data_IF_513445474950
#
_entry.id   IF_513445474950
#
_cell.length_a   1.000
_cell.length_b   1.000
_cell.length_c   1.000
_cell.angle_alpha   90.00
_cell.angle_beta   90.00
_cell.angle_gamma   90.00
#
_symmetry.space_group_name_H-M   'P 1'
#
loop_
_entity.id
_entity.type
_entity.pdbx_description
1 polymer ?
#
# COMPACT_ATOMS: atom_id res chain seq x y z
N UNK A 1 -9.81 7.10 -21.08
CA UNK A 1 -10.56 7.79 -19.96
C UNK A 1 -8.97 8.60 -19.32
N UNK A 2 -10.19 9.72 -18.72
CA UNK A 2 -9.11 10.65 -17.95
C UNK A 2 -10.17 10.46 -16.41
N UNK A 3 -9.17 10.27 -15.36
CA UNK A 3 -9.04 9.68 -14.53
C UNK A 3 -8.75 11.16 -13.42
N UNK A 4 -9.84 11.83 -12.51
CA UNK A 4 -9.57 13.22 -12.01
C UNK A 4 -9.41 12.77 -10.71
N UNK A 5 -8.31 13.34 -9.57
CA UNK A 5 -8.75 13.18 -7.82
C UNK A 5 -9.69 13.47 -7.59
N UNK A 6 -10.23 13.85 -7.59
CA UNK A 6 -11.71 14.37 -6.88
C UNK A 6 -12.66 13.04 -7.44
N UNK A 7 -12.76 12.62 -8.40
CA UNK A 7 -13.22 11.74 -9.01
C UNK A 7 -12.63 10.46 -8.00
N UNK A 8 -11.23 10.33 -7.69
CA UNK A 8 -11.02 8.98 -6.96
C UNK A 8 -11.39 9.54 -5.44
N UNK A 9 -11.20 11.13 -4.76
CA UNK A 9 -11.24 11.11 -3.67
C UNK A 9 -12.88 10.80 -3.64
N UNK A 10 -13.89 10.65 -4.54
CA UNK A 10 -15.14 10.00 -4.38
C UNK A 10 -15.04 8.53 -4.43
N UNK A 11 -14.75 7.50 -4.95
CA UNK A 11 -14.20 6.79 -4.81
C UNK A 11 -13.59 5.99 -3.02
N UNK A 12 -12.78 7.22 -2.84
CA UNK A 12 -12.24 6.92 -1.57
C UNK A 12 -13.37 7.32 -0.69
N UNK A 13 -14.39 8.19 -0.69
CA UNK A 13 -15.55 8.14 0.23
C UNK A 13 -16.46 7.41 0.17
N UNK A 14 -16.68 6.69 -0.93
CA UNK A 14 -17.50 5.51 -1.21
C UNK A 14 -17.30 4.47 0.00
N UNK A 15 -16.04 4.15 -0.28
CA UNK A 15 -15.32 3.02 0.48
C UNK A 15 -15.44 2.93 1.96
N UNK A 16 -14.67 4.79 2.27
CA UNK A 16 -14.89 5.38 3.88
C UNK A 16 -16.30 4.74 4.02
N UNK A 17 -17.45 5.62 4.13
CA UNK A 17 -18.78 5.42 4.14
C UNK A 17 -19.05 4.14 4.21
N UNK A 18 -19.23 3.34 3.20
CA UNK A 18 -19.32 2.12 2.98
C UNK A 18 -18.59 1.37 4.36
N UNK A 19 -17.60 1.39 4.33
CA UNK A 19 -16.86 0.59 5.90
C UNK A 19 -17.41 1.08 7.15
N UNK A 20 -17.52 2.56 7.35
CA UNK A 20 -18.33 2.80 8.28
C UNK A 20 -19.97 2.46 9.10
N UNK A 21 -20.93 2.40 7.50
CA UNK A 21 -21.49 1.77 7.26
C UNK A 21 -21.39 0.20 8.24
N UNK A 22 -20.82 -0.37 7.26
CA UNK A 22 -20.59 -1.54 8.05
C UNK A 22 -20.38 -2.12 9.19
N UNK A 23 -19.59 -1.19 9.87
CA UNK A 23 -19.07 -1.31 11.30
C UNK A 23 -20.27 -0.84 12.36
N UNK A 24 -20.97 0.42 12.13
CA UNK A 24 -22.28 0.25 12.09
C UNK A 24 -23.28 -0.69 12.87
N UNK A 25 -23.53 -1.58 11.59
CA UNK A 25 -24.34 -2.58 11.47
C UNK A 25 -23.67 -3.54 12.09
N UNK A 26 -22.43 -4.34 12.28
CA UNK A 26 -21.67 -4.72 13.12
C UNK A 26 -21.82 -4.29 14.48
N UNK A 27 -21.88 -3.18 14.72
CA UNK A 27 -22.32 -2.45 16.30
C UNK A 27 -23.38 -2.45 16.16
N UNK A 28 -24.34 -3.04 15.89
CA UNK A 28 -25.80 -3.16 16.04
C UNK A 28 -26.30 -4.60 16.56
N UNK A 29 -25.37 -5.30 16.61
CA UNK A 29 -24.92 -6.55 16.83
C UNK A 29 -24.00 -6.51 18.43
N UNK A 30 -25.56 -7.23 19.66
CA UNK A 30 -25.01 -6.74 20.47
C UNK A 30 -23.70 -7.88 20.81
N UNK A 31 -22.91 -8.34 20.02
CA UNK A 31 -21.79 -9.42 20.55
C UNK A 31 -20.71 -8.41 19.68
N UNK A 32 -20.71 -7.56 18.99
CA UNK A 32 -19.60 -6.93 18.11
C UNK A 32 -19.48 -5.53 18.88
N UNK A 33 -18.27 -4.64 18.71
CA UNK A 33 -17.84 -3.42 19.06
C UNK A 33 -17.00 -3.30 18.39
N UNK A 34 -17.10 -2.81 17.58
CA UNK A 34 -16.30 -2.43 15.79
C UNK A 34 -15.54 -1.04 15.47
N UNK A 35 -14.59 -1.14 14.66
CA UNK A 35 -14.03 0.34 14.34
C UNK A 35 -13.66 -0.05 12.63
N UNK A 36 -13.87 0.92 11.56
CA UNK A 36 -13.23 1.03 10.75
C UNK A 36 -11.68 1.83 11.39
N UNK A 37 -10.46 0.94 11.01
CA UNK A 37 -9.05 1.04 11.11
C UNK A 37 -8.88 1.30 10.04
N UNK A 38 -8.81 1.14 8.99
CA UNK A 38 -8.40 1.99 7.66
C UNK A 38 -9.31 1.51 6.52
N UNK A 39 -8.99 2.42 5.25
CA UNK A 39 -9.61 2.21 4.36
C UNK A 39 -8.77 2.39 2.90
N UNK A 40 -8.98 1.53 2.14
CA UNK A 40 -7.89 2.21 0.95
C UNK A 40 -8.15 2.15 -0.07
N UNK A 41 -7.96 2.66 -1.47
CA UNK A 41 -8.29 2.74 -2.70
C UNK A 41 -6.90 1.92 -3.33
N UNK A 42 -6.94 1.18 -4.25
CA UNK A 42 -5.86 0.27 -4.33
C UNK A 42 -6.13 0.12 -5.98
N UNK A 43 -4.63 0.60 -6.53
CA UNK A 43 -4.39 0.30 -8.29
C UNK A 43 -3.38 -0.98 -8.09
N UNK A 44 -4.07 -1.66 -8.79
CA UNK A 44 -3.03 -3.33 -8.72
C UNK A 44 -3.87 -3.91 -10.35
N UNK A 45 -2.42 -4.84 -10.85
CA UNK A 45 -2.96 -6.11 -12.11
C UNK A 45 -3.20 -7.26 -11.67
N UNK A 46 -4.14 -7.19 -12.31
CA UNK A 46 -5.06 -8.59 -12.30
C UNK A 46 -4.24 -9.73 -11.73
N UNK A 47 -3.05 -9.58 -12.17
CA UNK A 47 -1.79 -11.23 -11.67
C UNK A 47 -1.84 -10.56 -9.89
N UNK A 48 -1.44 -9.18 -9.72
CA UNK A 48 -1.41 -9.17 -8.23
C UNK A 48 -2.95 -9.30 -7.37
N UNK A 49 -4.17 -9.47 -7.22
CA UNK A 49 -4.91 -9.88 -7.17
C UNK A 49 -5.21 -11.42 -7.04
N UNK A 50 -4.82 -11.97 -7.83
CA UNK A 50 -4.58 -13.05 -8.40
C UNK A 50 -3.54 -13.70 -7.35
N UNK A 51 -2.30 -13.38 -7.43
CA UNK A 51 -1.46 -13.65 -6.19
C UNK A 51 -1.50 -13.29 -4.65
N UNK A 52 -2.25 -12.13 -4.66
CA UNK A 52 -3.09 -12.20 -2.99
C UNK A 52 -3.98 -12.98 -2.81
N UNK A 53 -5.17 -13.42 -3.70
CA UNK A 53 -5.75 -14.82 -3.28
C UNK A 53 -5.25 -15.99 -3.50
N UNK A 54 -4.20 -16.65 -4.29
CA UNK A 54 -2.96 -17.55 -4.35
C UNK A 54 -1.89 -17.42 -3.01
N UNK A 55 -2.16 -16.44 -2.01
CA UNK A 55 -1.40 -16.86 -1.37
C UNK A 55 -1.13 -18.03 -0.25
N UNK A 56 -1.84 -19.23 -0.62
CA UNK A 56 -1.83 -20.27 0.23
C UNK A 56 -2.22 -20.75 1.75
N UNK A 57 -3.06 -19.33 1.93
CA UNK A 57 -3.93 -19.46 3.15
C UNK A 57 -5.20 -19.58 2.83
N UNK A 58 -5.66 -20.63 3.85
CA UNK A 58 -7.34 -20.91 3.08
C UNK A 58 -7.96 -19.51 3.76
N UNK A 59 -8.87 -19.13 2.49
CA UNK A 59 -9.78 -17.88 3.38
C UNK A 59 -11.56 -18.30 3.31
N UNK A 60 -12.47 -17.56 3.87
CA UNK A 60 -13.54 -17.97 3.95
C UNK A 60 -14.63 -16.77 3.79
N UNK A 61 -15.70 -16.73 2.88
CA UNK A 61 -16.78 -15.71 3.42
C UNK A 61 -17.99 -15.78 2.44
N UNK A 62 -17.82 -14.49 1.51
CA UNK A 62 -19.11 -14.27 0.81
C UNK A 62 -18.51 -13.68 -0.61
N UNK A 63 -19.20 -13.82 -1.68
CA UNK A 63 -18.91 -13.18 -3.25
C UNK A 63 -20.45 -13.10 -3.04
N UNK A 64 -20.58 -11.27 -3.64
CA UNK A 64 -21.45 -11.05 -4.35
C UNK A 64 -21.55 -10.54 -5.61
N UNK A 65 -22.49 -10.54 -6.71
CA UNK A 65 -22.75 -9.73 -7.23
C UNK A 65 -23.15 -8.33 -7.50
N UNK A 66 -22.88 -7.43 -8.30
CA UNK A 66 -23.52 -5.85 -8.42
C UNK A 66 -23.57 -5.93 -9.58
N UNK A 67 -25.02 -5.02 -9.97
CA UNK A 67 -25.41 -4.65 -11.16
C UNK A 67 -26.20 -2.95 -10.74
N UNK A 68 -26.10 -2.20 -11.89
CA UNK A 68 -26.38 -0.87 -12.02
C UNK A 68 -25.48 0.16 -12.22
N UNK A 69 -25.81 1.38 -11.69
CA UNK A 69 -24.61 2.27 -11.61
C UNK A 69 -23.26 1.88 -11.46
N UNK A 70 -23.29 0.95 -10.31
CA UNK A 70 -22.01 0.22 -9.96
C UNK A 70 -22.14 -1.13 -10.03
N UNK A 71 -21.19 -1.90 -11.40
CA UNK A 71 -21.55 -3.06 -11.71
C UNK A 71 -20.05 -3.50 -11.61
N UNK A 72 -20.12 -5.44 -11.26
CA UNK A 72 -18.98 -5.92 -10.27
C UNK A 72 -19.36 -7.30 -9.38
N UNK A 73 -18.14 -7.61 -8.76
CA UNK A 73 -18.35 -8.48 -7.71
C UNK A 73 -17.30 -7.75 -6.41
N UNK A 74 -18.40 -8.22 -4.93
CA UNK A 74 -17.68 -7.54 -3.96
C UNK A 74 -17.39 -9.38 -3.52
N UNK A 75 -16.46 -8.90 -2.54
CA UNK A 75 -16.21 -10.40 -1.54
C UNK A 75 -15.93 -9.70 -0.30
N UNK A 76 -16.19 -10.65 0.37
CA UNK A 76 -15.87 -10.49 2.01
C UNK A 76 -15.10 -11.55 2.41
N UNK A 77 -13.80 -11.41 2.75
CA UNK A 77 -12.94 -12.51 2.89
C UNK A 77 -12.50 -12.56 4.42
N UNK A 78 -12.39 -13.38 5.50
CA UNK A 78 -12.16 -13.62 6.54
C UNK A 78 -11.06 -14.74 6.08
N UNK A 79 -9.65 -14.63 7.05
CA UNK A 79 -8.64 -15.78 7.50
C UNK A 79 -9.42 -16.72 8.18
N UNK A 80 -8.44 -17.98 8.01
CA UNK A 80 -9.29 -19.30 8.97
C UNK A 80 -9.08 -19.23 10.49
N UNK A 81 -8.40 -18.16 11.41
CA UNK A 81 -8.48 -18.02 11.97
C UNK A 81 -9.74 -17.00 12.73
N UNK A 82 -9.92 -16.22 11.95
CA UNK A 82 -11.21 -14.73 11.71
C UNK A 82 -11.90 -15.48 11.75
N UNK A 83 -12.16 -16.55 10.94
CA UNK A 83 -13.34 -17.17 10.54
C UNK A 83 -14.29 -17.91 11.98
N UNK A 84 -12.95 -18.66 12.61
CA UNK A 84 -13.22 -19.25 13.57
C UNK A 84 -13.83 -18.16 14.93
N UNK A 85 -13.14 -17.10 14.95
CA UNK A 85 -13.52 -16.22 15.73
C UNK A 85 -14.65 -15.41 15.81
N UNK A 86 -15.16 -15.44 14.60
CA UNK A 86 -16.89 -15.16 13.96
C UNK A 86 -17.83 -16.70 14.77
N UNK A 87 -17.07 -17.36 14.26
CA UNK A 87 -18.28 -18.91 14.44
C UNK A 87 -18.83 -18.95 16.08
N UNK A 88 -17.31 -18.83 16.79
CA UNK A 88 -17.42 -18.77 18.08
C UNK A 88 -18.61 -17.73 18.66
N UNK A 89 -18.36 -16.89 18.47
CA UNK A 89 -18.82 -15.22 18.65
C UNK A 89 -20.68 -15.43 18.66
N UNK A 90 -20.33 -16.18 17.22
CA UNK A 90 -22.21 -16.21 17.29
C UNK A 90 -23.17 -17.19 17.45
N UNK A 91 -22.10 -18.22 17.37
CA UNK A 91 -23.13 -19.45 17.80
C UNK A 91 -22.27 -20.12 18.97
N UNK A 92 -23.00 -20.50 19.62
CA UNK A 92 -22.90 -21.72 21.16
C UNK A 92 -22.75 -22.86 20.78
N UNK A 93 -22.03 -23.51 21.35
CA UNK A 93 -21.74 -25.14 21.04
C UNK A 93 -21.67 -26.02 19.93
N UNK A 94 -20.78 -25.32 19.15
CA UNK A 94 -20.44 -25.90 17.44
C UNK A 94 -18.55 -26.23 17.57
N UNK A 95 -18.46 -27.03 17.14
CA UNK A 95 -17.26 -27.40 16.54
C UNK A 95 -16.82 -26.62 15.56
N UNK A 96 -16.12 -25.29 16.08
CA UNK A 96 -15.36 -24.25 15.39
C UNK A 96 -14.77 -24.38 13.88
N UNK A 97 -15.30 -25.13 13.27
CA UNK A 97 -15.31 -25.68 11.61
C UNK A 97 -16.03 -24.95 11.02
N UNK A 98 -15.55 -23.81 9.85
CA UNK A 98 -16.46 -22.64 9.17
C UNK A 98 -17.15 -23.45 7.82
N UNK A 99 -16.85 -25.00 8.14
CA UNK A 99 -17.47 -25.90 6.65
C UNK A 99 -19.13 -26.50 7.42
N UNK A 100 -19.30 -26.20 8.85
CA UNK A 100 -20.64 -26.43 9.59
C UNK A 100 -21.68 -25.63 9.05
N UNK A 101 -22.86 -26.35 8.11
CA UNK A 101 -23.98 -25.44 7.75
C UNK A 101 -24.23 -24.72 8.60
N UNK A 102 -24.10 -24.61 10.38
CA UNK A 102 -24.35 -23.29 11.18
C UNK A 102 -23.53 -22.49 11.08
N UNK A 103 -22.14 -22.81 10.69
CA UNK A 103 -20.44 -21.93 11.17
C UNK A 103 -20.95 -21.29 9.94
N UNK A 104 -21.48 -21.75 8.42
CA UNK A 104 -21.77 -21.80 6.86
C UNK A 104 -22.57 -20.20 7.08
N UNK A 105 -23.68 -20.66 7.74
CA UNK A 105 -25.05 -19.79 8.08
C UNK A 105 -24.80 -18.59 8.52
N UNK A 106 -24.03 -18.55 9.85
CA UNK A 106 -23.35 -17.25 10.65
C UNK A 106 -22.53 -16.55 9.70
N UNK A 107 -21.21 -16.98 9.13
CA UNK A 107 -20.76 -16.09 8.25
C UNK A 107 -21.38 -15.95 7.60
N UNK A 108 -22.40 -16.22 6.35
CA UNK A 108 -22.96 -15.88 5.40
C UNK A 108 -23.92 -14.60 5.61
N UNK A 109 -24.65 -14.33 6.99
CA UNK A 109 -25.20 -13.79 7.18
C UNK A 109 -24.31 -12.39 7.97
N UNK A 110 -23.45 -12.77 8.56
CA UNK A 110 -22.39 -11.59 9.09
C UNK A 110 -21.75 -10.81 7.84
N UNK A 111 -21.35 -11.25 6.66
CA UNK A 111 -20.95 -10.69 5.78
C UNK A 111 -21.81 -10.39 4.51
N UNK A 112 -23.40 -10.81 4.98
CA UNK A 112 -24.57 -9.89 4.29
C UNK A 112 -24.84 -8.75 4.76
N UNK A 113 -24.85 -8.49 5.99
CA UNK A 113 -25.31 -7.16 6.80
C UNK A 113 -24.06 -6.67 6.66
N UNK A 114 -22.47 -6.76 6.53
CA UNK A 114 -21.49 -6.16 6.43
C UNK A 114 -21.71 -5.31 5.19
N UNK A 115 -21.44 -6.35 3.64
CA UNK A 115 -21.75 -6.28 2.66
C UNK A 115 -22.86 -5.12 1.86
N UNK A 116 -24.41 -5.31 3.20
CA UNK A 116 -25.19 -4.42 2.86
C UNK A 116 -24.52 -2.86 3.27
N UNK A 117 -24.27 -2.77 4.35
CA UNK A 117 -23.37 -1.70 4.92
C UNK A 117 -22.69 -0.90 3.57
N UNK A 118 -21.49 -1.85 3.11
CA UNK A 118 -20.74 -0.90 1.97
C UNK A 118 -21.58 -0.35 1.17
N UNK A 119 -22.24 -1.49 0.16
CA UNK A 119 -23.60 -1.04 -0.73
C UNK A 119 -24.20 0.09 -0.44
N UNK A 120 -24.89 0.37 0.89
CA UNK A 120 -25.53 1.24 0.80
C UNK A 120 -24.88 2.60 1.09
N UNK A 121 -23.53 2.58 1.16
CA UNK A 121 -22.34 3.73 1.74
C UNK A 121 -22.12 4.30 0.33
N UNK A 122 -21.94 3.20 -0.70
CA UNK A 122 -21.62 3.44 -2.44
C UNK A 122 -22.77 4.08 -2.97
N UNK A 123 -24.16 3.12 -2.49
CA UNK A 123 -25.58 4.11 -2.95
C UNK A 123 -25.77 5.48 -2.59
N UNK A 124 -25.34 5.86 -1.45
CA UNK A 124 -25.66 7.29 -1.47
C UNK A 124 -24.46 8.20 -1.48
N UNK A 125 -23.29 7.55 -1.77
CA UNK A 125 -22.58 8.97 -2.37
C UNK A 125 -22.52 8.54 -4.16
N UNK A 126 -22.55 7.73 -4.62
CA UNK A 126 -22.97 7.90 -5.94
C UNK A 126 -24.83 8.68 -6.07
N UNK A 127 -25.40 8.54 -4.96
CA UNK A 127 -26.68 8.94 -5.20
C UNK A 127 -27.54 8.04 -6.30
N UNK A 128 -27.24 6.41 -6.22
CA UNK A 128 -27.43 5.83 -7.12
C UNK A 128 -28.45 4.66 -6.82
N UNK A 129 -29.41 3.45 -7.11
CA UNK A 129 -29.50 2.28 -6.95
C UNK A 129 -28.31 1.65 -7.39
N UNK A 130 -28.05 0.34 -6.56
CA UNK A 130 -27.13 -0.80 -6.86
C UNK A 130 -28.12 -2.11 -6.25
N UNK A 131 -28.01 -2.74 -7.27
CA UNK A 131 -28.64 -4.28 -7.47
C UNK A 131 -27.60 -5.00 -6.91
N UNK A 132 -27.89 -5.81 -5.66
CA UNK A 132 -27.21 -7.02 -5.08
C UNK A 132 -27.75 -8.11 -5.35
N UNK A 133 -26.52 -9.07 -5.92
CA UNK A 133 -27.25 -10.75 -5.94
C UNK A 133 -27.72 -11.43 -4.64
N UNK A 134 -27.67 -12.14 -4.50
CA UNK A 134 -27.78 -13.14 -3.54
C UNK A 134 -26.37 -13.75 -3.16
N UNK A 135 -25.75 -13.72 -1.82
CA UNK A 135 -24.44 -13.89 -1.33
C UNK A 135 -24.38 -15.39 -2.00
N UNK A 136 -23.03 -15.75 -2.30
CA UNK A 136 -22.51 -16.73 -2.56
C UNK A 136 -21.43 -17.11 -1.52
N UNK A 137 -21.34 -18.21 -0.77
CA UNK A 137 -20.38 -18.56 0.16
C UNK A 137 -19.13 -19.58 -0.30
N UNK A 138 -18.11 -18.68 -0.53
CA UNK A 138 -16.94 -19.00 -0.88
C UNK A 138 -15.71 -20.07 0.09
N UNK A 139 -15.32 -20.54 -0.15
CA UNK A 139 -14.01 -21.05 0.64
C UNK A 139 -12.55 -21.69 -0.11
N UNK A 140 -11.37 -21.33 -0.10
CA UNK A 140 -10.66 -21.95 -0.55
C UNK A 140 -9.21 -21.57 -0.01
N UNK A 141 -8.10 -21.74 -1.11
CA UNK A 141 -6.49 -20.76 -0.95
C UNK A 141 -6.05 -20.61 -2.01
N UNK A 142 -7.21 -20.42 -3.22
CA UNK A 142 -7.12 -20.10 -4.71
C UNK A 142 -7.64 -19.31 -5.10
N UNK A 143 -7.33 -17.71 -6.26
CA UNK A 143 -8.15 -17.08 -6.74
C UNK A 143 -8.96 -17.97 -7.23
N UNK A 144 -9.34 -18.52 -7.80
CA UNK A 144 -10.46 -19.10 -8.39
C UNK A 144 -11.50 -19.92 -7.96
N UNK A 145 -11.32 -20.11 -6.57
CA UNK A 145 -12.46 -19.90 -5.66
C UNK A 145 -13.15 -19.12 -5.57
N UNK A 146 -12.62 -17.85 -5.51
CA UNK A 146 -13.40 -16.92 -4.76
C UNK A 146 -14.23 -15.72 -6.32
N UNK A 147 -13.05 -15.71 -7.73
CA UNK A 147 -13.32 -15.60 -8.78
C UNK A 147 -13.38 -16.46 -9.94
N UNK A 148 -14.37 -16.38 -10.63
CA UNK A 148 -14.34 -17.18 -11.61
C UNK A 148 -13.23 -16.29 -12.70
N UNK A 149 -12.81 -17.88 -13.78
CA UNK A 149 -11.91 -17.34 -14.43
C UNK A 149 -12.77 -16.28 -15.50
N UNK A 150 -13.28 -16.53 -15.95
CA UNK A 150 -14.10 -15.71 -16.78
C UNK A 150 -14.52 -14.40 -16.41
N UNK A 151 -14.42 -13.61 -15.10
CA UNK A 151 -14.16 -12.53 -14.65
C UNK A 151 -12.90 -12.30 -14.56
N UNK A 152 -11.93 -12.84 -14.17
CA UNK A 152 -10.44 -12.52 -14.39
C UNK A 152 -10.17 -12.28 -15.55
N UNK A 153 -10.54 -12.55 -16.60
CA UNK A 153 -10.50 -12.69 -18.41
C UNK A 153 -11.24 -10.67 -18.65
N UNK A 154 -12.34 -10.47 -18.11
CA UNK A 154 -12.99 -9.32 -18.01
C UNK A 154 -11.72 -8.51 -17.28
N UNK A 155 -11.17 -8.25 -15.98
CA UNK A 155 -10.77 -7.35 -15.54
C UNK A 155 -9.64 -6.96 -16.37
N UNK A 156 -9.49 -5.72 -16.87
CA UNK A 156 -8.55 -4.91 -17.24
C UNK A 156 -7.14 -5.32 -16.74
N UNK A 157 -6.19 -5.87 -17.92
CA UNK A 157 -4.89 -6.43 -17.79
C UNK A 157 -4.24 -5.65 -17.07
N UNK A 158 -3.96 -4.26 -16.99
CA UNK A 158 -3.27 -3.32 -16.96
C UNK A 158 -3.02 -2.51 -15.51
N UNK A 159 -4.58 -2.57 -15.23
CA UNK A 159 -4.93 -1.77 -13.71
C UNK A 159 -6.58 -2.25 -13.43
N UNK A 160 -6.45 -3.14 -12.20
CA UNK A 160 -8.06 -2.92 -11.35
C UNK A 160 -7.68 -2.25 -10.07
N UNK A 161 -9.33 -1.82 -9.89
CA UNK A 161 -9.48 -0.74 -8.62
C UNK A 161 -9.98 -1.93 -7.52
N UNK A 162 -9.87 -1.93 -6.59
CA UNK A 162 -9.94 -2.53 -5.34
C UNK A 162 -10.03 -1.83 -3.89
N UNK A 163 -10.67 -1.96 -3.64
CA UNK A 163 -11.58 -1.40 -2.50
C UNK A 163 -11.05 -2.18 -1.24
N UNK A 164 -10.11 -1.87 -0.43
CA UNK A 164 -9.83 -2.64 1.10
C UNK A 164 -10.22 -2.18 1.82
N UNK A 165 -10.81 -2.51 2.90
CA UNK A 165 -11.24 -1.71 4.20
C UNK A 165 -10.69 -3.28 4.92
N UNK A 166 -10.24 -2.67 6.07
CA UNK A 166 -10.10 -3.57 7.64
C UNK A 166 -11.00 -2.85 8.60
N UNK A 167 -11.68 -3.50 9.03
CA UNK A 167 -12.23 -3.40 10.17
C UNK A 167 -12.24 -4.07 11.82
N UNK A 168 -11.97 -3.22 13.09
CA UNK A 168 -11.00 -4.55 14.19
C UNK A 168 -12.47 -4.00 14.70
N UNK A 169 -12.43 -5.20 15.79
CA UNK A 169 -13.51 -5.11 16.91
C UNK A 169 -12.55 -5.20 18.15
N UNK A 170 -13.29 -4.62 19.13
CA UNK A 170 -12.74 -4.79 20.68
C UNK A 170 -14.06 -5.64 21.50
N UNK A 171 -12.41 -7.08 22.21
CA UNK A 171 -13.04 -7.73 22.76
C UNK A 171 -12.88 -8.98 21.58
N UNK A 172 -13.27 -9.24 20.48
CA UNK A 172 -12.76 -10.53 19.89
C UNK A 172 -11.92 -10.00 18.37
N UNK A 173 -10.92 -10.34 18.80
CA UNK A 173 -9.78 -9.70 17.61
C UNK A 173 -10.15 -10.94 16.36
N UNK A 174 -11.21 -10.40 15.27
CA UNK A 174 -11.06 -10.98 14.14
C UNK A 174 -10.78 -9.89 13.03
N UNK A 175 -10.38 -10.12 12.00
CA UNK A 175 -9.56 -9.09 11.10
C UNK A 175 -10.66 -9.68 9.47
N UNK A 176 -11.26 -9.33 8.71
CA UNK A 176 -11.70 -9.39 7.54
C UNK A 176 -11.36 -8.26 5.99
N UNK A 177 -11.09 -9.14 5.05
CA UNK A 177 -11.11 -7.97 4.08
C UNK A 177 -11.85 -8.27 3.09
N UNK A 178 -12.67 -6.51 2.86
CA UNK A 178 -13.28 -6.16 1.89
C UNK A 178 -12.55 -6.28 0.53
N UNK A 179 -13.19 -6.72 -1.06
CA UNK A 179 -12.74 -6.47 -2.37
C UNK A 179 -13.75 -6.24 -3.10
N UNK A 180 -13.88 -5.12 -3.26
CA UNK A 180 -15.03 -4.38 -4.48
C UNK A 180 -13.75 -4.60 -5.99
N UNK A 181 -14.35 -5.33 -6.92
CA UNK A 181 -13.59 -5.73 -8.28
C UNK A 181 -14.85 -4.75 -9.10
N UNK A 182 -14.73 -3.36 -9.52
CA UNK A 182 -15.94 -2.75 -10.25
C UNK A 182 -15.59 -3.01 -12.29
N UNK A 183 -16.72 -3.61 -12.80
CA UNK A 183 -16.20 -4.03 -14.07
C UNK A 183 -15.67 -2.39 -14.72
N UNK A 184 -15.37 -2.72 -16.10
CA UNK A 184 -14.44 -1.40 -16.47
C UNK A 184 -15.17 -0.24 -17.00
N UNK A 185 -16.27 -0.84 -17.32
CA UNK A 185 -17.40 -0.01 -17.96
C UNK A 185 -18.25 0.55 -16.87
N UNK A 186 -18.26 0.59 -16.09
CA UNK A 186 -18.82 0.75 -14.87
C UNK A 186 -18.01 1.85 -14.55
N UNK A 187 -16.60 1.45 -14.19
CA UNK A 187 -15.61 2.74 -13.82
C UNK A 187 -15.74 4.22 -14.98
N UNK A 188 -15.60 3.37 -16.03
CA UNK A 188 -15.90 4.55 -17.05
C UNK A 188 -16.86 5.28 -16.48
N UNK A 189 -18.12 4.91 -16.72
CA UNK A 189 -19.49 6.11 -16.79
C UNK A 189 -19.44 6.43 -15.65
N UNK A 190 -18.42 6.20 -14.38
CA UNK A 190 -18.67 6.98 -12.98
C UNK A 190 -17.27 8.08 -13.26
N UNK A 191 -16.22 7.75 -13.62
CA UNK A 191 -15.39 8.60 -14.25
C UNK A 191 -15.69 10.06 -15.38
N UNK A 192 -16.37 9.45 -16.33
CA UNK A 192 -16.97 10.83 -16.97
C UNK A 192 -18.10 11.24 -16.82
N UNK A 193 -19.16 10.90 -15.89
CA UNK A 193 -20.14 11.75 -15.20
C UNK A 193 -19.44 13.01 -14.57
N UNK A 194 -17.66 12.99 -14.11
CA UNK A 194 -17.24 13.45 -12.94
C UNK A 194 -16.45 14.96 -13.75
N UNK A 195 -15.95 14.83 -15.01
CA UNK A 195 -14.48 15.42 -15.18
C UNK A 195 -14.94 16.53 -16.40
N UNK A 196 -14.33 17.74 -15.21
CA UNK A 196 -14.41 18.99 -16.23
C UNK A 196 -12.66 18.92 -16.93
N UNK A 197 -12.70 17.81 -18.03
CA UNK A 197 -11.55 18.01 -19.17
C UNK A 197 -9.81 17.66 -18.63
N UNK A 198 -9.89 18.00 -16.97
CA UNK A 198 -8.57 17.97 -16.44
C UNK A 198 -8.27 16.58 -15.74
N UNK A 199 -7.44 15.58 -16.03
CA UNK A 199 -7.29 14.07 -15.51
C UNK A 199 -6.19 13.36 -15.91
N UNK A 200 -5.58 12.19 -15.25
CA UNK A 200 -4.65 11.13 -15.69
C UNK A 200 -5.37 10.38 -16.69
N UNK A 201 -4.96 10.00 -18.02
CA UNK A 201 -5.49 9.07 -18.73
C UNK A 201 -5.54 7.46 -18.18
N UNK A 202 -6.50 7.09 -17.88
CA UNK A 202 -6.59 5.54 -17.05
C UNK A 202 -5.54 4.56 -17.71
N UNK A 203 -5.15 4.52 -18.97
CA UNK A 203 -4.14 3.64 -19.15
C UNK A 203 -2.75 4.46 -18.52
N UNK A 204 -2.29 5.31 -18.00
CA UNK A 204 -1.68 6.07 -17.71
C UNK A 204 -0.76 5.63 -16.29
N UNK A 205 -1.87 5.66 -15.93
CA UNK A 205 -2.41 4.83 -14.34
C UNK A 205 -1.25 3.70 -14.24
N UNK A 206 -1.00 2.52 -15.22
CA UNK A 206 0.12 1.72 -15.22
C UNK A 206 1.45 1.91 -15.39
N UNK A 207 1.82 3.52 -15.32
CA UNK A 207 2.93 3.81 -15.33
C UNK A 207 2.85 4.58 -13.73
N UNK A 208 2.17 4.51 -13.23
CA UNK A 208 2.37 4.41 -11.58
C UNK A 208 3.06 3.34 -11.33
N UNK A 209 2.32 1.84 -11.53
CA UNK A 209 3.12 0.86 -11.41
C UNK A 209 4.36 0.59 -11.39
N UNK A 210 4.69 1.15 -13.06
CA UNK A 210 6.10 1.04 -13.07
C UNK A 210 6.93 2.13 -12.07
N UNK A 211 6.38 3.06 -11.81
CA UNK A 211 7.37 3.99 -10.87
C UNK A 211 7.72 3.23 -10.00
N UNK A 212 6.74 2.65 -9.09
CA UNK A 212 6.78 1.83 -8.27
C UNK A 212 7.67 0.63 -8.11
N UNK A 213 7.82 -0.25 -9.06
CA UNK A 213 8.53 -1.19 -9.35
C UNK A 213 9.65 -1.42 -9.99
N UNK A 214 10.19 0.18 -10.52
CA UNK A 214 11.38 0.23 -11.46
C UNK A 214 12.43 1.13 -9.57
N UNK A 215 11.39 1.81 -8.82
CA UNK A 215 12.35 2.50 -7.94
C UNK A 215 12.96 1.32 -6.60
N UNK A 216 11.07 0.12 -6.32
CA UNK A 216 11.75 -0.19 -5.61
C UNK A 216 12.67 -1.25 -5.98
N UNK A 217 12.74 -1.79 -7.04
CA UNK A 217 14.28 -2.61 -7.95
C UNK A 217 15.75 -2.28 -7.88
N UNK A 218 15.31 -0.76 -8.18
CA UNK A 218 16.78 0.00 -7.53
C UNK A 218 16.94 0.03 -6.20
N UNK A 219 16.49 0.28 -5.26
CA UNK A 219 16.22 0.12 -3.84
C UNK A 219 16.87 -1.77 -3.42
N UNK A 220 16.16 -2.21 -3.81
CA UNK A 220 16.65 -3.59 -3.44
C UNK A 220 18.33 -3.91 -4.31
N UNK A 221 18.45 -3.23 -5.51
CA UNK A 221 19.70 -3.54 -5.92
C UNK A 221 21.10 -3.13 -5.26
N UNK A 222 20.41 -1.97 -4.39
CA UNK A 222 21.68 -1.02 -3.87
C UNK A 222 21.75 -1.44 -2.62
N UNK A 223 20.65 -2.41 -1.77
CA UNK A 223 20.72 -2.80 -0.72
C UNK A 223 21.56 -4.05 -0.67
N UNK A 224 21.57 -4.96 -2.15
CA UNK A 224 22.29 -6.28 -2.37
C UNK A 224 23.94 -5.56 -2.27
N UNK A 225 24.12 -5.16 -3.17
CA UNK A 225 25.26 -4.51 -3.38
C UNK A 225 25.93 -3.76 -2.03
N UNK A 226 25.72 -3.44 -1.30
CA UNK A 226 26.08 -2.69 0.30
C UNK A 226 26.09 -3.56 1.10
N UNK A 227 25.30 -5.11 1.42
CA UNK A 227 25.61 -5.85 2.41
C UNK A 227 25.71 -7.19 2.03
N UNK A 228 25.95 -7.45 0.67
CA UNK A 228 25.83 -8.99 -0.11
C UNK A 228 25.10 -9.45 0.27
N UNK A 229 23.48 -9.11 0.74
CA UNK A 229 22.54 -10.52 0.69
C UNK A 229 21.52 -9.97 -0.40
N UNK A 230 20.90 -11.42 -0.62
CA UNK A 230 20.00 -10.85 -1.72
C UNK A 230 18.60 -10.70 -0.98
N UNK A 231 18.17 -9.85 -1.94
CA UNK A 231 16.51 -8.72 -1.61
C UNK A 231 15.41 -9.59 -2.39
N UNK A 232 14.41 -9.46 -1.85
CA UNK A 232 13.16 -9.56 -2.25
C UNK A 232 12.25 -8.27 -1.75
N UNK A 233 11.78 -7.97 -3.08
CA UNK A 233 10.87 -6.79 -3.10
C UNK A 233 9.76 -7.27 -3.14
N UNK A 234 8.58 -6.57 -2.29
CA UNK A 234 7.20 -6.95 -2.36
C UNK A 234 6.71 -5.36 -2.44
N UNK A 235 6.35 -5.53 -4.02
CA UNK A 235 5.78 -4.04 -3.97
C UNK A 235 4.20 -4.47 -3.43
N UNK A 236 3.52 -3.61 -2.65
CA UNK A 236 2.64 -3.83 -1.98
C UNK A 236 1.34 -3.57 -2.44
N UNK A 237 1.61 -1.86 -2.78
CA UNK A 237 0.52 -1.29 -3.52
C UNK A 237 0.59 0.19 -4.14
N UNK A 238 0.07 0.70 -4.69
CA UNK A 238 -0.20 2.17 -4.93
C UNK A 238 -1.67 2.25 -4.34
N UNK A 239 -1.35 3.15 -3.07
CA UNK A 239 -2.61 3.90 -2.34
C UNK A 239 -2.84 4.71 -2.79
N UNK A 240 -4.37 5.24 -3.09
CA UNK A 240 -4.99 6.31 -2.78
C UNK A 240 -5.66 6.61 -1.96
N UNK A 241 -5.14 7.24 -0.60
CA UNK A 241 -5.51 7.29 0.40
C UNK A 241 -5.63 8.99 1.07
N UNK A 242 -6.75 8.88 2.02
CA UNK A 242 -6.83 10.64 2.73
C UNK A 242 -5.39 10.68 3.61
N UNK A 243 -5.00 11.88 3.82
CA UNK A 243 -4.13 12.27 4.13
C UNK A 243 -3.99 11.59 6.00
N UNK A 244 -5.29 12.04 6.48
CA UNK A 244 -5.32 11.55 8.01
C UNK A 244 -5.68 10.44 8.02
N UNK A 245 -5.67 9.39 7.60
CA UNK A 245 -5.44 7.70 7.13
C UNK A 245 -4.01 7.36 7.31
N UNK A 246 -3.34 7.84 6.83
CA UNK A 246 -1.85 7.21 6.72
C UNK A 246 -1.32 7.23 7.75
N UNK A 247 -1.57 7.92 9.21
CA UNK A 247 -0.68 7.32 10.76
C UNK A 247 -1.49 6.28 10.72
N UNK A 248 -2.74 5.79 10.16
CA UNK A 248 -3.36 4.46 10.75
C UNK A 248 -2.75 3.40 9.96
N UNK A 249 -1.89 3.67 8.90
CA UNK A 249 -1.15 2.36 8.14
C UNK A 249 -0.28 2.11 8.52
N UNK A 250 0.40 2.61 9.87
CA UNK A 250 1.82 2.67 10.15
C UNK A 250 1.72 1.98 11.56
N UNK A 251 2.55 0.79 11.64
CA UNK A 251 2.65 0.18 13.25
C UNK A 251 2.66 0.56 14.22
N UNK A 252 1.96 0.75 15.07
CA UNK A 252 2.18 1.35 16.80
C UNK A 252 2.65 0.77 17.39
N UNK A 253 3.91 1.17 16.91
CA UNK A 253 5.10 0.62 17.71
C UNK A 253 6.41 1.58 17.81
N UNK A 254 6.97 1.54 18.58
CA UNK A 254 8.84 2.46 18.34
C UNK A 254 9.64 1.89 16.78
N UNK A 255 9.21 2.65 16.14
CA UNK A 255 9.94 2.63 15.12
C UNK A 255 11.34 3.54 14.76
N UNK A 256 12.01 3.00 13.45
CA UNK A 256 13.52 4.03 13.35
C UNK A 256 12.74 4.50 12.09
N UNK A 257 13.16 5.53 11.81
CA UNK A 257 12.99 6.37 10.52
C UNK A 257 13.91 7.27 9.80
N UNK A 258 13.78 7.13 8.48
CA UNK A 258 14.54 8.50 7.86
C UNK A 258 13.57 8.88 6.81
N UNK A 259 13.43 10.33 7.21
CA UNK A 259 12.40 11.07 6.16
C UNK A 259 13.28 12.14 5.31
N UNK A 260 12.75 12.15 4.00
CA UNK A 260 13.03 13.10 2.55
C UNK A 260 12.27 14.07 2.33
N UNK A 261 12.26 15.30 2.10
CA UNK A 261 11.78 15.77 1.14
C UNK A 261 12.31 15.85 -0.57
N UNK A 262 11.58 15.67 -1.29
CA UNK A 262 12.20 15.65 -3.12
C UNK A 262 11.32 16.71 -3.38
N UNK A 263 12.02 16.92 -4.80
CA UNK A 263 11.78 18.31 -5.51
C UNK A 263 12.02 18.01 -7.04
N UNK A 264 11.72 19.25 -7.72
CA UNK A 264 12.12 19.20 -8.97
C UNK A 264 10.85 19.03 -9.84
N UNK A 265 10.60 18.17 -10.82
CA UNK A 265 9.64 17.66 -11.84
C UNK A 265 8.61 17.05 -10.85
N UNK A 266 8.98 16.21 -10.08
CA UNK A 266 8.51 15.70 -9.21
C UNK A 266 8.90 15.99 -7.55
N UNK A 267 7.82 16.96 -6.57
CA UNK A 267 7.54 16.81 -5.57
C UNK A 267 6.94 16.14 -4.34
N UNK A 268 7.43 15.92 -3.11
CA UNK A 268 7.02 14.91 -2.38
C UNK A 268 8.07 14.41 -1.20
N UNK A 269 7.50 13.64 -0.48
CA UNK A 269 7.73 13.69 0.45
C UNK A 269 8.83 11.88 0.40
N UNK A 270 9.37 11.17 1.31
CA UNK A 270 10.30 9.79 1.16
C UNK A 270 10.18 9.59 2.50
N UNK A 271 9.85 8.49 2.79
CA UNK A 271 9.96 7.81 4.16
C UNK A 271 10.44 6.35 4.30
N UNK A 272 11.11 6.21 5.23
CA UNK A 272 12.16 4.96 5.14
C UNK A 272 11.50 4.55 6.65
N UNK A 273 11.23 3.25 7.01
CA UNK A 273 10.51 2.80 8.28
C UNK A 273 11.47 1.51 8.69
N UNK A 274 11.85 1.30 9.90
CA UNK A 274 12.53 0.24 10.51
C UNK A 274 12.13 -0.29 11.34
N UNK A 275 11.63 -1.54 11.57
CA UNK A 275 11.78 -1.85 13.14
C UNK A 275 13.57 -1.71 13.66
N UNK A 276 13.18 -1.10 15.26
CA UNK A 276 14.74 -1.40 15.84
C UNK A 276 15.68 -2.71 15.72
N UNK A 277 15.20 -3.82 15.34
CA UNK A 277 15.86 -4.88 15.14
C UNK A 277 16.84 -4.92 13.87
N UNK A 278 15.29 -4.44 13.12
CA UNK A 278 15.71 -4.30 11.43
C UNK A 278 17.32 -3.51 11.20
N UNK A 279 16.46 -2.37 11.79
CA UNK A 279 17.70 -0.80 11.41
C UNK A 279 19.08 -1.47 12.07
N UNK A 280 19.01 -2.22 13.13
CA UNK A 280 20.82 -2.74 13.55
C UNK A 280 21.38 -3.56 13.11
N UNK A 281 20.12 -4.65 12.46
CA UNK A 281 20.58 -5.74 11.47
C UNK A 281 21.17 -5.25 10.05
N UNK A 282 20.49 -4.31 9.71
CA UNK A 282 20.90 -3.38 8.60
C UNK A 282 22.29 -2.75 8.62
N UNK A 283 22.31 -1.77 9.44
CA UNK A 283 23.67 -1.43 9.84
C UNK A 283 24.47 -2.03 10.32
N UNK A 284 24.91 -3.36 10.74
CA UNK A 284 25.61 -4.68 11.32
C UNK A 284 25.97 -5.39 10.17
N UNK A 285 25.40 -5.40 8.75
CA UNK A 285 25.36 -5.81 7.89
C UNK A 285 26.33 -5.26 6.85
N UNK A 286 26.31 -4.03 6.92
CA UNK A 286 27.34 -3.09 6.16
C UNK A 286 28.32 -2.51 6.52
N UNK A 287 28.43 -2.15 7.81
CA UNK A 287 29.31 -1.67 8.83
C UNK A 287 30.32 -2.49 9.68
N UNK A 288 29.25 -3.48 10.04
CA UNK A 288 30.08 -4.37 11.31
C UNK A 288 29.35 -4.53 12.38
N UNK A 289 29.64 -5.40 13.22
CA UNK A 289 28.37 -4.95 14.92
C UNK A 289 29.10 -3.54 15.50
N UNK A 290 27.74 -3.21 15.88
CA UNK A 290 28.46 -2.03 16.52
C UNK A 290 29.17 -2.09 18.02
N UNK A 291 29.94 -1.25 18.28
CA UNK A 291 30.70 -1.34 19.33
C UNK A 291 29.78 -1.27 20.80
N UNK A 292 28.70 -0.67 21.01
CA UNK A 292 27.91 -0.46 21.38
C UNK A 292 26.49 -0.67 21.93
N UNK A 293 26.26 -1.24 20.60
CA UNK A 293 24.52 -2.03 20.94
C UNK A 293 23.41 -0.76 20.71
N UNK A 294 22.41 -0.76 19.63
CA UNK A 294 21.74 0.22 19.75
C UNK A 294 21.53 1.51 18.91
N UNK A 295 20.82 2.80 18.77
CA UNK A 295 20.64 3.58 18.15
C UNK A 295 21.66 4.71 18.44
N UNK A 296 22.66 4.67 19.22
CA UNK A 296 24.39 5.90 19.34
C UNK A 296 23.81 6.76 17.82
N UNK A 297 25.04 7.63 17.61
CA UNK A 297 25.22 8.52 16.93
C UNK A 297 26.00 7.89 16.11
N UNK A 298 26.72 6.62 16.01
CA UNK A 298 27.09 6.08 14.88
C UNK A 298 26.25 5.24 13.88
N UNK A 299 25.05 4.68 14.92
CA UNK A 299 24.42 4.14 14.28
C UNK A 299 22.97 4.81 13.48
N UNK A 300 23.11 6.00 13.97
CA UNK A 300 22.31 6.70 13.30
C UNK A 300 22.28 7.47 12.40
N UNK A 301 23.99 7.66 12.05
CA UNK A 301 24.97 8.37 11.12
C UNK A 301 24.53 7.02 9.88
N UNK A 302 25.15 6.12 10.36
CA UNK A 302 24.95 4.88 9.19
C UNK A 302 23.52 4.68 8.78
N UNK A 303 22.31 4.59 9.61
CA UNK A 303 21.03 4.30 8.84
C UNK A 303 21.11 5.41 7.52
N UNK A 304 20.76 6.95 8.25
CA UNK A 304 20.79 7.50 7.16
C UNK A 304 21.22 7.80 5.85
N UNK A 305 22.68 7.01 6.21
CA UNK A 305 23.34 7.26 4.79
C UNK A 305 22.74 6.11 4.22
N UNK A 306 22.50 4.97 4.56
CA UNK A 306 22.61 3.56 4.20
C UNK A 306 21.06 4.33 3.24
N UNK A 307 19.80 4.98 4.41
CA UNK A 307 18.71 5.67 3.43
C UNK A 307 18.74 6.69 2.34
N UNK A 308 20.04 7.28 2.01
CA UNK A 308 20.51 8.28 1.53
C UNK A 308 20.33 7.81 -0.34
N UNK A 309 21.88 6.61 0.23
CA UNK A 309 21.96 5.66 -0.90
C UNK A 309 20.61 5.11 -1.53
N UNK A 310 19.58 4.62 -0.80
CA UNK A 310 18.25 3.86 -1.05
C UNK A 310 17.32 4.96 -1.76
N UNK A 311 17.08 6.33 -1.18
CA UNK A 311 16.53 7.48 -1.58
C UNK A 311 17.18 7.79 -3.31
N UNK A 312 18.25 8.10 -3.23
CA UNK A 312 18.84 8.20 -4.78
C UNK A 312 18.80 7.50 -5.35
N UNK A 313 18.78 5.68 -5.52
CA UNK A 313 18.56 4.59 -6.35
C UNK A 313 17.00 4.84 -6.33
N UNK A 314 15.86 5.34 -5.45
CA UNK A 314 14.55 5.15 -5.83
C UNK A 314 14.22 6.09 -6.94
N UNK A 315 14.64 7.62 -5.93
CA UNK A 315 14.30 9.01 -7.37
C UNK A 315 15.09 9.01 -8.71
N UNK A 316 16.42 8.66 -8.43
CA UNK A 316 16.92 7.75 -9.95
C UNK A 316 16.26 7.15 -10.89
N UNK A 317 15.42 6.41 -10.44
CA UNK A 317 14.75 5.24 -11.39
C UNK A 317 13.38 6.05 -11.55
N UNK A 318 12.88 7.11 -10.55
CA UNK A 318 12.08 7.26 -11.44
C UNK A 318 12.22 8.85 -12.34
N UNK A 319 13.12 9.54 -12.18
CA UNK A 319 13.43 10.23 -12.84
C UNK A 319 13.97 10.13 -14.25
N UNK A 320 14.64 8.68 -14.12
CA UNK A 320 14.83 8.19 -15.33
C UNK A 320 13.85 8.08 -16.53
N UNK A 321 12.40 7.40 -15.58
CA UNK A 321 11.57 6.85 -16.23
C UNK A 321 10.72 8.15 -16.92
N UNK A 322 10.93 8.89 -16.15
CA UNK A 322 10.09 10.57 -16.18
C UNK A 322 10.83 11.01 -17.34
N UNK A 323 11.84 10.74 -17.65
CA UNK A 323 13.11 11.68 -18.18
C UNK A 323 13.10 13.54 -17.80
N UNK A 324 12.83 12.92 -15.88
CA UNK A 324 12.99 14.35 -15.36
C UNK A 324 14.76 14.68 -14.47
N UNK A 325 14.21 15.40 -13.68
CA UNK A 325 15.87 15.82 -12.74
C UNK A 325 14.57 15.71 -11.23
N UNK A 326 14.95 15.07 -9.92
CA UNK A 326 14.20 14.82 -8.72
C UNK A 326 15.68 14.87 -8.28
N UNK A 327 15.54 15.90 -7.47
CA UNK A 327 16.62 16.20 -6.29
C UNK A 327 16.35 16.10 -4.49
N UNK A 328 16.60 15.43 -3.60
CA UNK A 328 15.96 15.36 -2.66
C UNK A 328 16.97 16.48 -1.50
N UNK A 329 16.15 16.61 -0.17
CA UNK A 329 17.14 17.14 1.19
C UNK A 329 17.91 16.29 1.70
N UNK A 330 18.64 16.53 2.82
CA UNK A 330 19.04 15.72 3.53
C UNK A 330 18.44 15.01 4.64
N UNK A 331 19.03 13.59 5.42
CA UNK A 331 17.93 13.06 5.83
C UNK A 331 17.76 13.55 7.11
N UNK A 332 16.07 13.26 7.64
CA UNK A 332 15.43 13.55 8.89
C UNK A 332 15.67 12.40 9.79
N UNK A 333 16.01 12.10 10.64
CA UNK A 333 15.82 11.19 11.64
C UNK A 333 15.24 11.12 12.87
N UNK A 334 14.31 10.17 13.10
CA UNK A 334 13.51 10.24 14.03
C UNK A 334 13.51 8.73 14.44
N UNK A 335 13.42 8.53 15.91
CA UNK A 335 12.88 6.96 16.57
C UNK A 335 12.07 7.34 17.59
N UNK A 336 10.90 6.85 17.01
CA UNK A 336 9.46 7.52 17.86
C UNK A 336 8.40 6.53 17.62
N UNK A 337 7.02 6.36 18.31
CA UNK A 337 5.68 5.48 17.71
C UNK A 337 5.21 5.99 16.46
N UNK A 338 5.06 4.73 15.84
CA UNK A 338 5.01 5.10 14.12
C UNK A 338 4.29 6.58 13.81
N UNK A 339 3.03 6.18 14.47
CA UNK A 339 2.12 7.57 13.55
C UNK A 339 2.72 8.80 14.21
N UNK A 340 3.74 8.47 15.45
CA UNK A 340 4.52 10.36 15.43
C UNK A 340 5.40 10.89 14.41
N UNK A 341 6.18 9.47 14.18
CA UNK A 341 6.86 9.61 12.67
C UNK A 341 6.60 10.14 11.38
N UNK A 342 4.87 9.90 11.33
CA UNK A 342 4.77 10.36 9.42
C UNK A 342 3.41 11.67 9.78
N UNK A 343 3.15 12.11 11.51
CA UNK A 343 2.64 13.47 11.59
C UNK A 343 2.70 14.66 10.64
N UNK A 344 4.21 14.65 11.22
CA UNK A 344 5.22 15.47 10.37
C UNK A 344 5.25 15.66 9.28
N UNK A 345 4.98 14.80 8.46
CA UNK A 345 5.04 14.48 6.79
C UNK A 345 3.49 15.00 6.20
N UNK A 346 2.82 14.26 7.05
CA UNK A 346 0.84 14.72 7.10
C UNK A 346 0.46 16.18 7.16
N UNK A 347 1.49 16.77 8.32
CA UNK A 347 1.37 18.62 8.34
C UNK A 347 1.35 19.41 6.97
N UNK A 348 2.64 18.80 6.54
CA UNK A 348 3.24 19.84 5.36
C UNK A 348 2.35 19.43 4.44
N UNK A 349 2.21 17.84 4.00
CA UNK A 349 1.34 18.17 2.67
C UNK A 349 -0.16 18.13 2.72
N UNK A 350 -1.02 18.75 3.68
CA UNK A 350 -2.17 18.91 4.36
C UNK A 350 -2.62 20.01 3.84
N UNK A 351 -1.47 21.04 3.67
CA UNK A 351 -1.51 22.83 3.34
C UNK A 351 -1.66 22.77 1.66
N UNK A 352 -1.31 21.64 0.65
CA UNK A 352 -1.67 21.68 -0.88
C UNK A 352 -2.50 20.79 -0.96
N UNK A 353 -2.60 19.02 -0.74
CA UNK A 353 -3.43 18.53 -0.90
C UNK A 353 -4.48 17.54 0.22
N UNK A 354 -5.52 16.94 -0.13
CA UNK A 354 -6.38 16.37 1.18
C UNK A 354 -6.13 14.51 1.29
N UNK A 355 -6.06 14.23 -0.30
CA UNK A 355 -5.47 13.10 -1.05
C UNK A 355 -4.19 12.42 -1.02
N UNK A 356 -3.73 11.46 -1.20
CA UNK A 356 -2.17 11.03 -1.57
C UNK A 356 -2.94 10.14 -2.47
N UNK A 357 -1.53 9.81 -3.07
CA UNK A 357 -1.20 8.74 -3.66
C UNK A 357 0.28 8.07 -2.94
N UNK A 358 0.18 6.89 -2.60
CA UNK A 358 1.10 6.20 -1.70
C UNK A 358 1.75 4.87 -1.78
N UNK A 359 3.16 5.16 -2.28
CA UNK A 359 3.92 3.66 -3.27
C UNK A 359 4.25 3.24 -1.46
N UNK A 360 3.50 2.05 -1.70
CA UNK A 360 3.92 1.54 -0.71
C UNK A 360 4.85 0.17 -0.87
N UNK A 361 5.82 -0.02 -0.73
CA UNK A 361 6.90 -1.05 -0.28
C UNK A 361 7.74 -1.43 0.66
N UNK A 362 7.73 -2.95 0.80
CA UNK A 362 8.63 -3.48 1.40
C UNK A 362 9.66 -4.04 1.02
N UNK A 363 10.76 -4.50 1.26
CA UNK A 363 11.77 -4.96 1.23
C UNK A 363 12.33 -5.93 2.27
N UNK A 364 12.45 -7.19 1.58
CA UNK A 364 12.90 -8.40 3.05
C UNK A 364 14.07 -8.75 2.22
N UNK A 365 14.71 -9.11 3.62
CA UNK A 365 16.22 -9.90 3.38
C UNK A 365 16.09 -11.80 3.27
N UNK A 366 16.65 -12.11 2.45
CA UNK A 366 16.39 -13.43 2.00
C UNK A 366 17.20 -14.65 2.76
N UNK A 367 17.89 -14.61 3.45
CA UNK A 367 18.84 -14.93 4.82
C UNK A 367 19.17 -13.82 5.49
N UNK A 368 18.50 -12.95 6.08
CA UNK A 368 18.61 -12.38 7.17
C UNK A 368 16.96 -11.95 7.79
N UNK A 369 16.95 -11.62 9.17
CA UNK A 369 15.74 -10.74 9.52
C UNK A 369 16.04 -9.59 10.06
N UNK A 370 16.02 -8.57 8.79
CA UNK A 370 15.60 -7.22 8.34
C UNK A 370 15.13 -7.47 7.71
N UNK A 371 13.92 -6.17 7.81
CA UNK A 371 12.92 -5.78 6.82
C UNK A 371 12.84 -3.93 6.54
N UNK A 372 12.74 -3.48 5.38
CA UNK A 372 12.41 -2.00 5.39
C UNK A 372 10.95 -1.55 4.39
N UNK A 373 10.05 -0.93 5.41
CA UNK A 373 9.29 -0.23 4.96
C UNK A 373 9.33 1.14 4.11
N UNK A 374 9.16 1.08 3.24
CA UNK A 374 9.20 2.62 2.33
C UNK A 374 7.90 2.81 1.28
N UNK A 375 7.67 4.46 1.88
CA UNK A 375 6.61 5.42 2.21
C UNK A 375 7.15 5.86 1.07
N UNK A 376 6.70 6.38 -0.48
CA UNK A 376 6.65 7.57 -1.23
C UNK A 376 5.72 8.59 -1.54
N UNK A 377 5.10 9.62 -1.08
CA UNK A 377 4.26 10.40 -1.13
C UNK A 377 4.54 12.04 -1.79
N UNK A 378 4.30 11.30 -3.18
CA UNK A 378 4.48 12.58 -4.01
C UNK A 378 3.40 13.74 -3.81
N UNK A 379 3.56 14.80 -4.37
CA UNK A 379 2.77 15.93 -4.66
C UNK A 379 1.57 15.29 -5.74
N UNK A 380 0.40 15.81 -5.23
CA UNK A 380 -0.38 15.28 -6.35
C UNK A 380 -0.39 15.71 -7.71
N UNK A 381 -0.56 16.56 -7.62
CA UNK A 381 -0.31 17.66 -8.78
C UNK A 381 1.01 17.95 -9.69
N UNK A 382 1.93 17.65 -9.13
CA UNK A 382 3.13 17.29 -10.28
C UNK A 382 3.02 15.56 -10.16
N UNK A 383 2.84 14.57 -9.87
CA UNK A 383 2.32 13.55 -10.04
C UNK A 383 1.57 13.36 -11.63
N UNK A 384 0.06 13.70 -11.32
CA UNK A 384 -0.61 13.66 -12.26
C UNK A 384 0.29 14.55 -13.83
N UNK A 385 1.19 15.77 -13.47
CA UNK A 385 1.45 16.28 -14.24
C UNK A 385 2.99 15.70 -15.23
N UNK A 386 3.42 14.82 -14.20
CA UNK A 386 4.80 13.69 -14.40
C UNK A 386 4.15 12.93 -15.75
N UNK A 387 3.00 12.16 -15.21
CA UNK A 387 2.43 10.84 -15.76
C UNK A 387 1.92 11.88 -17.20
N UNK A 388 1.16 12.75 -17.12
CA UNK A 388 0.91 13.10 -18.30
C UNK A 388 2.11 13.36 -19.76
N UNK A 389 3.02 13.71 -19.06
CA UNK A 389 4.32 13.77 -20.08
C UNK A 389 4.89 12.25 -20.47
N UNK A 390 4.27 11.28 -19.59
CA UNK A 390 5.14 9.92 -20.23
C UNK A 390 4.74 9.20 -21.52
N UNK A 391 5.02 9.17 -22.18
CA UNK A 391 5.17 8.55 -23.86
C UNK A 391 4.94 7.22 -23.13
N UNK A 392 3.40 7.00 -24.01
CA UNK A 392 2.83 5.02 -23.87
C UNK A 392 4.24 4.14 -24.39
N UNK A 393 5.35 4.58 -25.18
CA UNK A 393 6.17 3.87 -25.91
C UNK A 393 7.10 3.73 -24.78
N UNK A 394 7.16 4.07 -23.78
CA UNK A 394 8.38 3.98 -22.42
C UNK A 394 7.60 3.16 -21.46
N UNK A 395 6.12 2.94 -21.53
CA UNK A 395 5.44 1.98 -20.62
C UNK A 395 5.97 0.47 -21.73
N UNK A 396 5.91 0.76 -22.56
CA UNK A 396 6.26 -0.56 -23.50
C UNK A 396 7.81 -1.16 -23.39
N UNK A 397 9.03 -0.15 -23.45
CA UNK A 397 10.39 -0.50 -23.86
C UNK A 397 10.66 -0.48 -22.20
N UNK A 398 9.94 -0.12 -21.15
CA UNK A 398 10.38 -1.21 -19.45
C UNK A 398 10.06 -2.43 -19.30
N UNK A 399 9.23 -2.63 -20.32
CA UNK A 399 9.26 -4.81 -20.14
C UNK A 399 10.29 -5.74 -21.17
N UNK A 400 10.82 -4.82 -22.03
CA UNK A 400 11.99 -5.64 -23.02
C UNK A 400 13.44 -5.19 -22.62
N UNK A 401 13.50 -3.92 -21.31
CA UNK A 401 14.71 -3.31 -21.04
C UNK A 401 15.14 -3.79 -19.58
N UNK A 402 15.05 -5.65 -19.39
CA UNK A 402 15.54 -6.03 -18.20
C UNK A 402 16.89 -6.05 -18.80
N UNK A 403 18.27 -5.54 -18.07
CA UNK A 403 19.75 -5.62 -18.75
C UNK A 403 19.96 -4.49 -19.61
N UNK A 404 20.20 -3.25 -18.98
CA UNK A 404 21.32 -2.42 -19.19
C UNK A 404 21.76 -1.89 -18.24
N UNK A 405 23.07 -2.30 -18.02
CA UNK A 405 24.01 -1.64 -16.83
C UNK A 405 24.25 -0.34 -17.15
N UNK A 406 23.74 0.55 -16.26
CA UNK A 406 23.97 2.39 -16.24
C UNK A 406 25.27 2.15 -15.42
N UNK A 407 26.50 2.22 -16.03
CA UNK A 407 27.11 2.46 -15.01
C UNK A 407 27.08 3.57 -14.42
N UNK A 408 26.94 3.64 -13.03
CA UNK A 408 26.48 4.76 -11.70
C UNK A 408 27.84 5.07 -11.60
N UNK A 409 28.35 6.46 -11.45
CA UNK A 409 29.68 6.50 -10.99
C UNK A 409 29.41 6.74 -9.61
N UNK A 410 29.29 5.61 -8.77
CA UNK A 410 29.29 5.95 -7.77
C UNK A 410 30.38 7.14 -6.52
N UNK A 411 30.14 8.05 -5.82
CA UNK A 411 30.85 8.56 -4.97
C UNK A 411 30.99 7.22 -4.42
N UNK A 412 32.53 6.97 -4.70
CA UNK A 412 33.47 5.40 -3.82
C UNK A 412 32.78 6.31 -2.03
N UNK A 413 32.17 5.02 -1.43
CA UNK A 413 31.76 5.40 -0.02
C UNK A 413 32.93 5.82 0.49
N UNK A 414 33.25 6.60 1.20
CA UNK A 414 35.21 7.43 1.73
C UNK A 414 35.05 6.79 3.05
N UNK A 415 36.32 5.93 2.94
CA UNK A 415 36.36 4.75 3.89
C UNK A 415 37.11 5.63 5.51
N UNK A 416 37.53 6.69 5.05
CA UNK A 416 37.94 7.88 5.89
C UNK A 416 36.49 8.38 6.91
N UNK A 417 35.56 8.69 5.77
CA UNK A 417 34.99 8.85 6.43
C UNK A 417 33.70 7.90 7.57
N UNK A 418 34.22 6.64 7.27
CA UNK A 418 33.81 5.46 8.45
C UNK A 418 34.70 5.23 9.53
N UNK A 419 35.77 5.27 9.22
CA UNK A 419 36.99 5.33 10.76
C UNK A 419 36.84 7.09 11.33
N UNK A 420 36.72 7.94 10.59
CA UNK A 420 35.82 9.35 11.51
C UNK A 420 35.26 9.22 12.24
N UNK A 421 33.56 8.64 11.34
CA UNK A 421 32.40 8.44 12.52
C UNK A 421 33.07 7.41 13.79
N UNK A 422 33.44 6.17 13.35
CA UNK A 422 33.53 5.12 14.30
C UNK A 422 34.77 5.95 15.27
N UNK A 423 35.56 6.70 15.20
CA UNK A 423 36.37 7.51 15.74
C UNK A 423 35.99 8.69 16.84
N UNK A 424 34.89 9.01 16.56
CA UNK A 424 33.78 10.15 17.42
C UNK A 424 34.15 11.28 17.40
N UNK A 425 35.03 11.38 15.81
CA UNK A 425 35.76 12.61 15.38
C UNK A 425 35.15 13.81 14.39
N UNK A 426 34.04 13.00 13.79
CA UNK A 426 32.99 13.53 12.45
C UNK A 426 32.84 15.22 13.20
N UNK A 427 33.23 16.20 12.69
CA UNK A 427 32.76 17.88 12.83
C UNK A 427 31.56 18.17 11.79
N UNK A 428 30.58 18.24 12.17
CA UNK A 428 29.41 18.77 10.71
C UNK A 428 30.00 19.98 9.90
N UNK A 429 30.30 19.60 8.98
CA UNK A 429 30.48 20.53 7.96
C UNK A 429 29.16 21.43 7.57
N UNK A 430 28.72 22.67 8.26
CA UNK A 430 28.01 23.17 8.08
C UNK A 430 28.48 24.06 6.47
N UNK A 431 28.18 23.62 5.47
CA UNK A 431 27.76 24.44 3.77
C UNK A 431 27.68 23.55 2.87
N UNK A 432 26.54 23.35 2.45
CA UNK A 432 25.91 23.84 1.46
C UNK A 432 24.88 23.93 0.72
#
# INVERSE_FOLDING_TARGET
MKLNVNALGTFYEMAREGAGLAATRLNSMSEFESRVKVTRLHFTHRSEIRNELDDGNEKVGIRVSLDGELSGSSLLLFDHESARSVVGTLVDDVDEEPTNELATSAIVELCHIMNSGFVDGWADVLQAEIDVSAPEYVIGDTATAFIDEDEFEKMHEELALVFQSQIETTGTEFGFEHYLIPEHDSIARLFETQTEDEGIEYDKLAGFDQMAQHGATRVAENLTRMTNIEMDVDIRRINFISLDAIPETVPNEPLVSVAFSFSGTLGGYLLFLFEPQSANELVAATVGDSPNGGFGAFEQDAIKELSNVMTSGLLDGWANMLDATIDHSTPAYSHDMGAAVVDPLIVGLSEVQEFAFVFDTRIHAVDREFDVDIYAIPDETDLEAALDRLDERRIDESLEHDVEETEFVAEEFDPDLVEEIAAGTFEEVEDL
#
